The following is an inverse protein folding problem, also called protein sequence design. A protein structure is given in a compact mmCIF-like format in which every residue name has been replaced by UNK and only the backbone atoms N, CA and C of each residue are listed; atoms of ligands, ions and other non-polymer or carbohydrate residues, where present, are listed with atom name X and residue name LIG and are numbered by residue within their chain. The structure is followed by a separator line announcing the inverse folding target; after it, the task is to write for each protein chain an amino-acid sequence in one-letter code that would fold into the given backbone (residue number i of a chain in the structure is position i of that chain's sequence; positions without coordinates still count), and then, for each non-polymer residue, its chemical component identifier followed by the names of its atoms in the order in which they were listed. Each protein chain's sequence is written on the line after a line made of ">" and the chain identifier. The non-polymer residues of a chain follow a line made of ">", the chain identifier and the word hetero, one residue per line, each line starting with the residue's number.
data_IF_802508720932
#
_entry.id   IF_802508720932
#
_cell.length_a   1.000
_cell.length_b   1.000
_cell.length_c   1.000
_cell.angle_alpha   90.00
_cell.angle_beta   90.00
_cell.angle_gamma   90.00
#
_symmetry.space_group_name_H-M   'P 1'
#
loop_
_entity.id
_entity.type
_entity.pdbx_description
1 polymer ?
#
# COMPACT_ATOMS: atom_id res chain seq x y z
N UNK A 1 -10.43 26.98 -14.46
CA UNK A 1 -11.67 26.16 -14.63
C UNK A 1 -11.72 26.39 -13.32
N UNK A 2 -12.99 27.11 -12.53
CA UNK A 2 -13.15 27.11 -11.34
C UNK A 2 -13.76 25.41 -10.53
N UNK A 3 -12.61 25.63 -9.49
CA UNK A 3 -13.29 24.99 -8.75
C UNK A 3 -13.70 25.68 -7.77
N UNK A 4 -15.13 24.73 -7.57
CA UNK A 4 -16.21 25.47 -6.37
C UNK A 4 -14.87 24.89 -5.03
N UNK A 5 -15.20 25.69 -4.07
CA UNK A 5 -14.44 25.61 -2.55
C UNK A 5 -15.48 25.30 -1.82
N UNK A 6 -15.65 24.16 -2.18
CA UNK A 6 -16.45 23.40 -1.09
C UNK A 6 -15.54 22.79 -0.10
N UNK A 7 -15.46 23.36 0.93
CA UNK A 7 -14.73 22.26 2.32
C UNK A 7 -15.55 20.65 1.76
N UNK A 8 -13.95 19.45 1.63
CA UNK A 8 -14.35 18.27 1.65
C UNK A 8 -15.02 18.09 3.20
N UNK A 9 -16.24 17.00 2.82
CA UNK A 9 -17.08 16.23 3.47
C UNK A 9 -16.24 15.56 4.81
N UNK A 10 -15.37 14.55 3.95
CA UNK A 10 -14.13 14.25 4.73
C UNK A 10 -13.07 13.74 4.10
N UNK A 11 -11.89 13.62 4.56
CA UNK A 11 -11.03 13.74 4.76
C UNK A 11 -10.13 12.31 5.00
N UNK A 12 -9.51 11.04 3.84
CA UNK A 12 -8.68 10.53 4.88
C UNK A 12 -7.10 10.38 3.98
N UNK A 13 -6.04 10.08 4.88
CA UNK A 13 -5.26 10.12 4.23
C UNK A 13 -4.60 8.49 4.14
N UNK A 14 -4.35 7.47 3.33
CA UNK A 14 -3.05 6.04 3.76
C UNK A 14 -2.21 6.70 3.23
N UNK A 15 -1.26 6.12 3.90
CA UNK A 15 0.09 5.63 3.77
C UNK A 15 1.02 4.07 3.18
N UNK A 16 1.18 4.01 2.32
CA UNK A 16 1.70 2.43 1.88
C UNK A 16 3.16 2.84 2.00
N UNK A 17 3.88 1.15 1.50
CA UNK A 17 5.55 1.69 1.49
C UNK A 17 5.82 2.14 -0.11
N UNK A 18 5.32 2.41 -0.92
CA UNK A 18 5.00 3.01 -2.12
C UNK A 18 4.38 4.34 -2.41
N UNK A 19 3.67 4.37 -2.13
CA UNK A 19 2.62 5.36 -2.33
C UNK A 19 1.36 5.79 -0.97
N UNK A 20 1.79 7.36 -1.21
CA UNK A 20 0.30 7.89 -0.51
C UNK A 20 -0.38 8.27 -0.87
N UNK A 21 -1.86 8.23 -0.29
CA UNK A 21 -3.13 8.58 -1.10
C UNK A 21 -3.59 9.70 -0.25
N UNK A 22 -4.02 11.01 -0.73
CA UNK A 22 -4.53 11.62 -0.07
C UNK A 22 -6.48 11.44 -0.74
N UNK A 23 -7.26 11.25 0.10
CA UNK A 23 -9.18 10.97 -0.30
C UNK A 23 -9.81 12.21 0.16
N UNK A 24 -10.23 12.96 -1.14
CA UNK A 24 -11.21 13.85 -0.20
C UNK A 24 -12.45 13.63 -0.72
N UNK A 25 -13.84 13.87 -0.24
CA UNK A 25 -15.10 13.08 -0.33
C UNK A 25 -15.50 14.54 -0.24
N UNK A 26 -16.34 14.88 -1.46
CA UNK A 26 -17.43 15.93 -2.18
C UNK A 26 -18.53 15.60 -2.07
N UNK A 27 -19.47 16.23 -2.18
CA UNK A 27 -20.92 16.24 -2.33
C UNK A 27 -21.35 14.84 -3.83
N UNK A 28 -20.94 14.80 -4.64
CA UNK A 28 -20.98 14.31 -5.96
C UNK A 28 -19.42 13.69 -6.44
N UNK A 29 -18.35 13.54 -5.87
CA UNK A 29 -17.29 13.14 -6.30
C UNK A 29 -16.10 12.58 -5.05
N UNK A 30 -15.41 11.98 -4.89
CA UNK A 30 -13.55 11.78 -4.51
C UNK A 30 -12.46 12.27 -5.10
N UNK A 31 -11.81 12.63 -4.94
CA UNK A 31 -10.75 12.98 -5.27
C UNK A 31 -9.55 12.74 -4.94
N UNK A 32 -8.86 11.65 -5.62
CA UNK A 32 -7.74 10.68 -4.93
C UNK A 32 -6.05 11.59 -5.27
N UNK A 33 -5.73 11.87 -4.71
CA UNK A 33 -4.29 12.40 -4.76
C UNK A 33 -3.45 11.42 -4.73
N UNK A 34 -2.31 10.99 -5.37
CA UNK A 34 -1.63 9.70 -5.22
C UNK A 34 -0.15 10.45 -4.87
N UNK A 35 0.91 9.96 -4.48
CA UNK A 35 2.29 10.96 -4.21
C UNK A 35 3.05 9.44 -4.40
N UNK A 36 3.89 9.15 -5.29
CA UNK A 36 4.96 8.17 -4.97
C UNK A 36 5.87 8.49 -4.17
N UNK A 37 7.22 7.25 -3.73
CA UNK A 37 8.07 7.60 -3.37
C UNK A 37 9.22 8.20 -4.26
N UNK A 38 9.25 7.84 -5.32
CA UNK A 38 10.15 8.32 -6.67
C UNK A 38 9.47 9.63 -6.98
N UNK A 39 8.24 10.48 -6.44
CA UNK A 39 8.47 12.03 -6.42
C UNK A 39 7.05 12.11 -7.33
N UNK A 40 6.66 10.58 -8.39
CA UNK A 40 5.41 11.47 -9.09
C UNK A 40 4.04 11.57 -8.04
N UNK A 41 3.49 12.48 -8.63
CA UNK A 41 2.34 12.84 -8.43
C UNK A 41 1.18 12.62 -9.29
N UNK A 42 -0.21 12.33 -9.07
CA UNK A 42 -1.17 12.07 -9.85
C UNK A 42 -2.43 11.82 -9.02
N UNK A 43 -3.46 12.94 -9.95
CA UNK A 43 -4.81 13.04 -9.37
C UNK A 43 -5.96 12.67 -10.24
N UNK A 44 -6.57 11.97 -9.92
CA UNK A 44 -8.13 11.05 -10.37
C UNK A 44 -8.90 11.96 -9.51
N UNK A 45 -10.16 11.66 -10.19
CA UNK A 45 -11.58 11.98 -9.70
C UNK A 45 -12.55 11.41 -10.18
N UNK A 46 -12.87 10.71 -9.40
CA UNK A 46 -14.54 9.31 -9.22
C UNK A 46 -14.84 10.18 -9.12
N UNK A 47 -16.30 10.01 -10.18
CA UNK A 47 -17.64 10.40 -9.68
C UNK A 47 -18.27 9.14 -8.97
N UNK A 48 -19.20 9.73 -8.10
CA UNK A 48 -20.21 8.89 -7.04
C UNK A 48 -21.24 8.53 -7.86
N UNK A 49 -21.46 9.04 -8.66
CA UNK A 49 -22.81 8.12 -9.41
C UNK A 49 -22.32 6.86 -10.54
N UNK A 50 -21.22 7.05 -10.45
CA UNK A 50 -20.08 5.74 -11.28
C UNK A 50 -20.09 4.70 -9.87
N UNK A 51 -19.99 4.55 -8.72
CA UNK A 51 -20.07 3.66 -7.88
C UNK A 51 -21.12 3.30 -7.39
N UNK A 52 -20.78 2.13 -6.63
CA UNK A 52 -22.04 1.43 -6.65
C UNK A 52 -22.11 0.91 -4.82
N UNK A 53 -23.02 1.32 -3.71
CA UNK A 53 -22.57 1.02 -2.86
C UNK A 53 -21.87 -0.45 -1.76
N UNK A 54 -22.05 -1.49 -2.89
CA UNK A 54 -21.37 -2.46 -2.77
C UNK A 54 -20.23 -2.62 -2.90
N UNK A 55 -19.44 -3.13 -2.00
CA UNK A 55 -17.95 -3.37 -1.65
C UNK A 55 -17.37 -5.12 -1.42
N UNK A 56 -16.24 -4.82 -2.20
CA UNK A 56 -15.42 -6.06 -1.53
C UNK A 56 -14.04 -5.84 -0.79
N UNK A 57 -13.85 -6.98 0.22
CA UNK A 57 -12.88 -6.89 1.16
C UNK A 57 -11.64 -7.53 0.46
N UNK A 58 -10.29 -7.27 0.84
CA UNK A 58 -9.13 -8.09 0.72
C UNK A 58 -8.25 -7.78 1.75
N UNK A 59 -7.69 -8.60 2.13
CA UNK A 59 -6.25 -8.63 3.12
C UNK A 59 -5.40 -8.50 1.97
N UNK A 60 -4.43 -8.00 1.85
CA UNK A 60 -3.07 -7.95 0.85
C UNK A 60 -1.84 -7.66 1.26
N UNK A 61 -0.89 -8.77 1.57
CA UNK A 61 0.29 -8.71 1.67
C UNK A 61 1.23 -8.14 0.87
N UNK A 62 2.30 -7.48 1.02
CA UNK A 62 3.25 -6.70 0.23
C UNK A 62 3.74 -7.62 -0.28
N UNK A 63 3.96 -7.63 -1.77
CA UNK A 63 4.42 -8.10 -2.76
C UNK A 63 6.15 -8.88 -2.53
N UNK A 64 6.98 -7.24 -1.42
CA UNK A 64 8.29 -7.33 -1.18
C UNK A 64 8.24 -8.72 -0.01
N UNK A 65 7.05 -8.84 0.77
CA UNK A 65 7.58 -9.83 1.52
C UNK A 65 7.96 -11.22 1.62
N UNK A 66 7.50 -11.47 0.05
CA UNK A 66 7.96 -12.76 -0.46
C UNK A 66 9.20 -12.97 -0.81
N UNK A 67 9.72 -11.75 -1.51
CA UNK A 67 10.96 -11.76 -2.85
C UNK A 67 11.83 -11.62 -0.98
N UNK A 68 11.45 -10.78 -0.23
CA UNK A 68 12.62 -10.96 1.03
C UNK A 68 12.91 -12.13 2.12
N UNK A 69 11.63 -12.81 1.91
CA UNK A 69 12.23 -14.54 2.08
C UNK A 69 12.80 -15.30 1.14
N UNK A 70 12.76 -15.06 0.05
CA UNK A 70 13.11 -16.02 -1.09
C UNK A 70 14.82 -15.65 -1.31
N UNK A 71 15.13 -13.96 -0.91
CA UNK A 71 16.07 -13.87 -1.74
C UNK A 71 17.14 -13.75 -0.15
N UNK A 72 17.11 -13.46 0.87
CA UNK A 72 16.99 -13.88 2.57
C UNK A 72 17.55 -15.20 2.45
N UNK A 73 16.51 -15.84 2.17
CA UNK A 73 17.22 -17.50 2.56
C UNK A 73 18.41 -17.97 1.48
N UNK A 74 18.40 -17.27 0.34
CA UNK A 74 19.43 -17.45 -0.75
C UNK A 74 20.66 -16.69 -0.19
N UNK A 75 20.51 -15.73 0.39
CA UNK A 75 21.22 -15.54 1.29
C UNK A 75 22.25 -15.94 2.11
N UNK A 76 21.29 -16.07 3.53
CA UNK A 76 21.86 -17.29 4.10
C UNK A 76 22.30 -18.26 3.79
N UNK A 77 21.93 -19.25 3.09
CA UNK A 77 22.84 -20.51 2.36
C UNK A 77 23.73 -19.91 2.09
N UNK A 78 24.06 -18.66 0.84
CA UNK A 78 25.61 -18.37 0.46
C UNK A 78 26.14 -18.26 1.35
N UNK A 79 26.07 -17.11 2.58
CA UNK A 79 26.73 -16.80 3.25
C UNK A 79 27.52 -18.05 4.59
N UNK A 80 26.46 -19.36 4.82
CA UNK A 80 26.77 -20.66 5.18
C UNK A 80 27.82 -21.40 4.70
N UNK A 81 27.45 -21.11 3.28
CA UNK A 81 28.62 -22.35 2.77
C UNK A 81 29.62 -21.39 2.44
N UNK A 82 29.91 -19.66 1.78
CA UNK A 82 31.06 -19.29 1.50
C UNK A 82 31.80 -19.08 3.06
N UNK A 83 31.22 -18.91 4.09
CA UNK A 83 31.99 -18.43 5.47
C UNK A 83 32.69 -20.25 6.05
N UNK A 84 32.57 -21.19 5.45
CA UNK A 84 33.33 -22.61 6.09
C UNK A 84 34.98 -22.01 6.10
N UNK A 85 35.48 -22.74 7.41
CA UNK A 85 37.00 -22.66 7.46
C UNK A 85 37.91 -23.21 6.49
N UNK A 86 38.81 -22.43 6.11
CA UNK A 86 39.54 -22.83 4.95
C UNK A 86 39.32 -22.40 3.87
N UNK A 87 38.40 -21.35 4.03
CA UNK A 87 38.28 -21.03 1.92
C UNK A 87 39.08 -19.72 2.16
N UNK A 88 39.51 -19.02 1.09
CA UNK A 88 40.17 -18.02 1.13
C UNK A 88 39.59 -16.88 1.09
N UNK A 89 40.59 -15.89 1.15
CA UNK A 89 40.33 -14.29 2.15
C UNK A 89 38.88 -13.90 1.43
N UNK A 90 38.85 -14.16 0.52
CA UNK A 90 37.95 -12.87 -0.66
C UNK A 90 36.37 -14.03 -0.59
N UNK A 91 36.47 -14.71 -0.27
CA UNK A 91 35.02 -15.92 -0.22
C UNK A 91 34.65 -15.57 0.75
N UNK A 92 35.80 -15.82 2.45
CA UNK A 92 35.31 -14.74 3.60
C UNK A 92 34.26 -13.47 3.48
N UNK A 93 34.95 -12.45 2.70
CA UNK A 93 34.36 -11.18 2.26
C UNK A 93 33.05 -11.53 1.95
N UNK A 94 32.88 -12.60 0.55
CA UNK A 94 31.73 -12.86 0.17
C UNK A 94 30.77 -13.63 0.98
N UNK A 95 31.33 -13.83 1.94
CA UNK A 95 30.12 -14.64 3.13
C UNK A 95 29.75 -13.15 4.11
N UNK A 96 30.44 -12.23 4.25
CA UNK A 96 29.93 -10.89 4.70
C UNK A 96 29.06 -10.41 4.44
N UNK A 97 29.29 -10.10 2.83
CA UNK A 97 27.97 -9.61 2.20
C UNK A 97 26.66 -10.27 1.98
N UNK A 98 26.78 -11.34 2.12
CA UNK A 98 25.08 -12.37 2.24
C UNK A 98 25.01 -12.61 3.13
N UNK A 99 25.18 -12.31 4.52
CA UNK A 99 24.56 -11.75 5.93
C UNK A 99 24.40 -10.45 5.70
N UNK A 100 24.50 -9.56 4.88
CA UNK A 100 24.65 -7.77 4.83
C UNK A 100 23.08 -8.13 4.35
N UNK A 101 22.76 -8.84 3.26
CA UNK A 101 21.98 -9.00 2.39
C UNK A 101 20.97 -9.62 2.94
N UNK A 102 20.89 -10.81 3.95
CA UNK A 102 20.18 -11.52 4.97
C UNK A 102 19.53 -10.28 6.03
N UNK A 103 20.25 -9.90 6.44
CA UNK A 103 20.00 -9.00 7.04
C UNK A 103 18.90 -8.21 7.42
N UNK A 104 19.07 -6.99 5.50
CA UNK A 104 18.66 -6.38 5.13
C UNK A 104 16.70 -6.82 4.74
N UNK A 105 16.98 -8.18 4.20
CA UNK A 105 15.85 -8.69 4.05
C UNK A 105 14.92 -8.94 5.10
N UNK A 106 15.61 -9.56 5.99
CA UNK A 106 14.74 -9.78 7.19
C UNK A 106 14.20 -7.96 8.04
N UNK A 107 14.87 -7.31 7.93
CA UNK A 107 14.38 -5.72 7.92
C UNK A 107 12.99 -5.09 7.05
N UNK A 108 13.10 -5.96 5.90
CA UNK A 108 12.52 -5.44 4.78
C UNK A 108 11.09 -6.70 4.97
N UNK A 109 11.33 -7.65 5.79
CA UNK A 109 10.32 -8.81 5.40
C UNK A 109 9.55 -8.06 7.12
N UNK A 110 10.03 -7.97 7.96
CA UNK A 110 9.35 -7.12 9.40
C UNK A 110 8.50 -5.92 9.26
N UNK A 111 8.41 -4.67 7.93
CA UNK A 111 8.60 -4.30 7.90
C UNK A 111 7.16 -4.46 6.91
N UNK A 112 7.29 -5.26 6.27
CA UNK A 112 5.92 -6.11 4.79
C UNK A 112 5.08 -6.89 5.56
N UNK A 113 5.39 -7.41 6.55
CA UNK A 113 4.70 -8.76 6.72
C UNK A 113 3.37 -8.54 7.15
N UNK A 114 2.61 -7.59 7.88
CA UNK A 114 1.26 -7.37 8.29
C UNK A 114 0.73 -7.09 6.91
N UNK A 115 -0.55 -8.04 7.10
CA UNK A 115 -1.28 -7.68 5.95
C UNK A 115 -2.50 -5.98 5.79
N UNK A 116 -2.23 -5.67 5.02
CA UNK A 116 -3.47 -4.89 5.37
C UNK A 116 -4.80 -4.60 4.40
N UNK A 117 -5.66 -4.01 5.20
CA UNK A 117 -6.82 -4.30 4.30
C UNK A 117 -7.47 -3.55 3.05
N UNK A 118 -7.89 -3.60 2.39
CA UNK A 118 -8.13 -3.32 1.24
C UNK A 118 -9.76 -3.16 1.37
N UNK A 119 -10.53 -2.05 1.33
CA UNK A 119 -11.84 -2.09 0.54
C UNK A 119 -12.10 -1.26 -0.74
N UNK A 120 -12.84 -2.30 -1.66
CA UNK A 120 -12.91 -2.00 -3.08
C UNK A 120 -14.88 -1.20 -3.51
N UNK A 121 -15.10 -0.18 -3.28
CA UNK A 121 -16.08 0.14 -3.87
C UNK A 121 -16.24 -0.04 -5.13
N UNK A 122 -17.31 -0.76 -5.81
CA UNK A 122 -17.59 -1.23 -7.26
C UNK A 122 -18.13 -0.31 -7.85
N UNK A 123 -18.35 -0.45 -9.42
CA UNK A 123 -19.22 0.11 -10.09
C UNK A 123 -20.45 -0.69 -10.33
N UNK A 124 -21.30 0.22 -10.97
CA UNK A 124 -22.82 -0.39 -11.37
C UNK A 124 -22.79 -2.28 -12.04
N UNK A 125 -21.75 -2.15 -12.51
CA UNK A 125 -21.04 -3.40 -13.70
C UNK A 125 -20.77 -4.05 -12.64
N UNK A 126 -20.23 -4.24 -11.38
CA UNK A 126 -19.31 -4.65 -10.23
C UNK A 126 -17.95 -4.66 -10.44
N UNK A 127 -17.06 -3.97 -11.40
CA UNK A 127 -15.81 -3.86 -11.96
C UNK A 127 -15.42 -2.84 -10.67
N UNK A 128 -14.15 -3.11 -10.47
CA UNK A 128 -13.19 -1.60 -9.18
C UNK A 128 -13.70 -0.72 -9.56
N UNK A 129 -14.07 0.11 -8.65
CA UNK A 129 -14.45 1.34 -8.75
C UNK A 129 -13.22 2.50 -8.20
N UNK A 130 -13.30 2.10 -6.83
CA UNK A 130 -12.20 3.20 -5.88
C UNK A 130 -11.97 2.45 -4.60
N UNK A 131 -10.54 1.33 -4.68
CA UNK A 131 -9.82 0.74 -4.06
C UNK A 131 -9.10 1.97 -2.42
N UNK A 132 -9.00 1.61 -1.44
CA UNK A 132 -8.93 2.43 -0.01
C UNK A 132 -8.31 1.16 0.54
N UNK A 133 -7.32 1.82 1.51
CA UNK A 133 -6.32 0.63 2.39
C UNK A 133 -6.47 1.56 3.51
N UNK A 134 -6.54 0.49 4.36
CA UNK A 134 -6.76 0.99 6.04
C UNK A 134 -5.31 0.69 6.56
N UNK A 135 -4.57 1.88 6.10
CA UNK A 135 -3.09 2.14 6.43
C UNK A 135 -2.46 3.36 6.52
N UNK A 136 -1.89 3.86 7.31
CA UNK A 136 -1.28 4.90 7.46
C UNK A 136 -1.38 5.77 8.75
N UNK A 137 -1.67 7.13 8.68
CA UNK A 137 -1.76 7.95 10.06
C UNK A 137 -2.86 7.76 10.62
N UNK A 138 -4.16 7.66 9.16
CA UNK A 138 -5.51 7.73 9.73
C UNK A 138 -6.53 6.48 9.84
N UNK A 139 -5.71 5.61 9.99
CA UNK A 139 -6.01 4.13 9.82
C UNK A 139 -7.39 4.01 10.74
N UNK A 140 -7.30 4.86 11.86
CA UNK A 140 -8.20 4.61 13.12
C UNK A 140 -9.33 5.27 12.95
N UNK A 141 -9.82 6.06 11.68
CA UNK A 141 -10.87 7.14 10.89
C UNK A 141 -11.41 6.29 9.56
N UNK A 142 -10.65 4.81 9.22
CA UNK A 142 -11.11 4.24 7.78
C UNK A 142 -12.56 3.81 8.07
N UNK A 143 -13.13 3.46 8.43
CA UNK A 143 -14.48 3.38 9.08
C UNK A 143 -15.35 4.10 9.05
N UNK A 144 -15.08 5.31 9.57
CA UNK A 144 -15.81 6.48 9.60
C UNK A 144 -15.63 7.30 8.20
N UNK A 145 -14.67 7.10 7.47
CA UNK A 145 -14.24 7.73 6.44
C UNK A 145 -15.56 6.80 5.15
N UNK A 146 -15.15 5.47 5.08
CA UNK A 146 -15.76 4.35 4.53
C UNK A 146 -17.17 4.46 4.09
N UNK A 147 -18.00 4.99 5.69
CA UNK A 147 -19.42 5.34 6.07
C UNK A 147 -19.10 5.96 5.57
N UNK A 148 -19.24 7.21 5.46
CA UNK A 148 -19.54 8.44 5.38
C UNK A 148 -19.60 8.59 3.47
N UNK A 149 -18.82 7.96 2.88
CA UNK A 149 -18.91 6.94 1.49
C UNK A 149 -19.63 6.39 1.28
N UNK A 150 -19.91 5.38 1.79
CA UNK A 150 -20.83 4.53 1.52
C UNK A 150 -22.59 5.24 1.60
N UNK A 151 -22.51 6.17 2.75
CA UNK A 151 -23.91 7.53 2.48
C UNK A 151 -23.69 8.13 1.49
N UNK A 152 -22.70 8.98 0.85
CA UNK A 152 -22.70 9.49 -0.28
C UNK A 152 -23.24 8.79 -1.07
N UNK A 153 -22.78 7.55 -1.83
CA UNK A 153 -22.68 6.55 -2.85
C UNK A 153 -24.28 6.36 -3.29
N UNK A 154 -25.04 6.26 -1.87
CA UNK A 154 -26.91 5.78 -1.89
C UNK A 154 -26.92 7.03 -2.07
N UNK A 155 -27.00 8.39 -1.87
CA UNK A 155 -27.39 9.67 -2.17
C UNK A 155 -27.40 10.55 -3.43
N UNK A 156 -26.60 9.55 -4.29
CA UNK A 156 -25.98 10.47 -5.39
C UNK A 156 -26.50 9.43 -6.55
#
# INVERSE_FOLDING_TARGET
>A
MALHDASPLASYTERLLQVRRDFALYHDRVEVRASWLLGRTHCTTVLLGQLSPRTTEALIRNRWAKHSILIGSLAVATAVVLGRPGQEPWVQRASVLGWLVAGFCGVVLALTARKVRFVRVLRPDGKPGLDIAQAGPDAARFEEFLAALKRQVRQA
#
